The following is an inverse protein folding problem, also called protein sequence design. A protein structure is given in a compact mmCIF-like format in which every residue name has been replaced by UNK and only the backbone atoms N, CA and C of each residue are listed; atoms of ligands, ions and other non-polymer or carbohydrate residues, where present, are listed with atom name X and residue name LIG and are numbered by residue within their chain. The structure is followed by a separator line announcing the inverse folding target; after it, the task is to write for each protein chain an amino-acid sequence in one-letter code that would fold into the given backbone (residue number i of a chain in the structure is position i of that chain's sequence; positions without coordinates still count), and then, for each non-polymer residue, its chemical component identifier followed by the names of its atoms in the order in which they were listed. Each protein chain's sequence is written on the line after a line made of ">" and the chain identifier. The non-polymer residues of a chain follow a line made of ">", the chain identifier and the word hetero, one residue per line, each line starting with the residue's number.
data_IF_737296870299
#
_entry.id   IF_737296870299
#
_cell.length_a   1.000
_cell.length_b   1.000
_cell.length_c   1.000
_cell.angle_alpha   90.00
_cell.angle_beta   90.00
_cell.angle_gamma   90.00
#
_symmetry.space_group_name_H-M   'P 1'
#
loop_
_entity.id
_entity.type
_entity.pdbx_description
1 polymer ?
#
# COMPACT_ATOMS: atom_id res chain seq x y z
N UNK A 1 -7.45 19.67 -6.07
CA UNK A 1 -6.44 19.57 -5.21
C UNK A 1 -5.37 18.61 -6.39
N UNK A 2 -3.97 19.08 -5.91
CA UNK A 2 -2.55 18.34 -6.93
C UNK A 2 -2.63 16.57 -6.28
N UNK A 3 -2.81 15.98 -7.70
CA UNK A 3 -2.72 14.30 -7.22
C UNK A 3 -1.26 13.94 -6.43
N UNK A 4 -1.16 13.19 -5.54
CA UNK A 4 -0.16 12.66 -4.77
C UNK A 4 0.61 11.16 -5.62
N UNK A 5 -0.19 10.68 -6.08
CA UNK A 5 0.00 9.86 -7.31
C UNK A 5 -0.65 9.75 -8.62
N UNK A 6 0.76 9.53 -10.22
CA UNK A 6 0.19 9.96 -10.96
C UNK A 6 1.05 8.64 -12.03
N UNK A 7 0.21 7.97 -12.71
CA UNK A 7 0.53 6.84 -13.73
C UNK A 7 0.41 6.78 -14.93
N UNK A 8 1.01 7.50 -15.99
CA UNK A 8 0.54 7.36 -17.42
C UNK A 8 1.09 6.60 -18.27
N UNK A 9 0.47 5.99 -18.74
CA UNK A 9 0.51 4.76 -19.81
C UNK A 9 1.26 3.72 -19.61
N UNK A 10 1.60 3.44 -18.12
CA UNK A 10 2.49 2.49 -17.52
C UNK A 10 2.54 0.73 -17.68
N UNK A 11 3.23 0.72 -18.80
CA UNK A 11 3.33 -0.92 -18.96
C UNK A 11 4.86 -1.23 -18.30
N UNK A 12 4.45 -2.55 -17.97
CA UNK A 12 5.49 -3.61 -17.39
C UNK A 12 5.71 -5.02 -17.78
N UNK A 13 6.59 -5.04 -18.58
CA UNK A 13 7.01 -6.30 -19.39
C UNK A 13 8.39 -7.24 -18.95
N UNK A 14 7.92 -8.66 -18.39
CA UNK A 14 9.52 -9.13 -17.20
C UNK A 14 9.81 -10.24 -19.15
N UNK A 15 11.25 -10.64 -18.39
CA UNK A 15 11.65 -11.52 -19.29
C UNK A 15 10.39 -12.87 -19.76
N UNK A 16 10.85 -13.64 -20.80
CA UNK A 16 9.92 -14.60 -21.40
C UNK A 16 8.72 -14.29 -22.12
N UNK A 17 8.37 -12.49 -22.59
CA UNK A 17 7.53 -12.39 -22.57
C UNK A 17 5.90 -12.06 -22.00
N UNK A 18 6.39 -12.00 -20.51
CA UNK A 18 5.24 -11.77 -19.30
C UNK A 18 4.88 -10.83 -19.91
N UNK A 19 3.94 -9.94 -19.85
CA UNK A 19 3.20 -8.39 -19.67
C UNK A 19 2.59 -8.24 -18.37
N UNK A 20 2.75 -7.81 -17.73
CA UNK A 20 2.30 -7.37 -16.00
C UNK A 20 0.87 -6.57 -16.35
N UNK A 21 1.65 -5.34 -16.97
CA UNK A 21 0.87 -3.94 -17.35
C UNK A 21 0.80 -3.82 -18.27
N UNK A 22 -0.28 -3.34 -18.92
CA UNK A 22 -0.26 -2.70 -20.47
C UNK A 22 -1.22 -1.50 -20.46
N UNK A 23 -0.30 0.01 -20.56
CA UNK A 23 -0.55 1.08 -20.43
C UNK A 23 -1.81 1.90 -19.18
N UNK A 24 -1.34 1.26 -18.10
CA UNK A 24 -2.36 1.69 -17.04
C UNK A 24 -2.13 3.28 -16.47
N UNK A 25 -3.19 3.90 -16.52
CA UNK A 25 -3.06 5.40 -16.49
C UNK A 25 -4.10 5.52 -15.16
N UNK A 26 -3.98 6.06 -14.18
CA UNK A 26 -4.37 6.02 -12.50
C UNK A 26 -3.93 7.08 -12.20
N UNK A 27 -4.72 8.12 -11.66
CA UNK A 27 -4.14 9.32 -10.81
C UNK A 27 -4.87 8.91 -9.42
N UNK A 28 -4.63 9.30 -7.85
CA UNK A 28 -4.58 9.20 -6.71
C UNK A 28 -4.56 10.68 -6.16
N UNK A 29 -5.73 10.94 -5.42
CA UNK A 29 -5.91 12.49 -4.61
C UNK A 29 -5.19 12.48 -3.27
N UNK A 30 -4.69 13.33 -2.83
CA UNK A 30 -4.00 13.67 -1.62
C UNK A 30 -4.83 12.85 -0.51
N UNK A 31 -4.66 12.41 0.18
CA UNK A 31 -6.11 11.71 1.36
C UNK A 31 -7.21 11.25 0.97
N UNK A 32 -6.55 10.46 0.11
CA UNK A 32 -7.57 9.12 -0.84
C UNK A 32 -7.25 8.13 -0.38
N UNK A 33 -8.37 7.34 0.35
CA UNK A 33 -7.95 5.36 0.24
C UNK A 33 -8.65 4.82 -1.42
N UNK A 34 -7.20 4.61 -1.69
CA UNK A 34 -8.10 3.47 -3.21
C UNK A 34 -7.77 2.16 -2.75
N UNK A 35 -8.52 1.22 -2.91
CA UNK A 35 -8.51 -0.26 -3.62
C UNK A 35 -8.66 -0.38 -4.49
N UNK A 36 -7.45 -1.49 -4.64
CA UNK A 36 -6.54 -2.37 -6.17
C UNK A 36 -7.09 -3.74 -6.12
N UNK A 37 -8.02 -4.03 -6.64
CA UNK A 37 -8.33 -5.60 -6.75
C UNK A 37 -8.08 -6.38 -7.97
N UNK A 38 -8.59 -7.44 -8.54
CA UNK A 38 -8.78 -8.33 -9.60
C UNK A 38 -7.77 -9.23 -9.40
N UNK A 39 -7.99 -10.60 -10.58
CA UNK A 39 -7.64 -11.92 -10.25
C UNK A 39 -6.47 -12.19 -9.87
N UNK A 40 -5.54 -13.22 -9.44
CA UNK A 40 -4.44 -13.32 -9.44
C UNK A 40 -3.71 -13.32 -10.88
N UNK A 41 -2.73 -12.92 -10.99
CA UNK A 41 -2.23 -12.56 -12.37
C UNK A 41 -2.77 -11.51 -13.04
N UNK A 42 -3.73 -10.64 -12.33
CA UNK A 42 -3.67 -9.30 -13.05
C UNK A 42 -2.96 -8.11 -13.13
N UNK A 43 -1.70 -8.16 -12.17
CA UNK A 43 -0.78 -6.98 -12.08
C UNK A 43 -0.50 -6.19 -11.14
N UNK A 44 -1.23 -6.74 -9.88
CA UNK A 44 -1.86 -5.83 -8.60
C UNK A 44 -0.96 -5.70 -8.45
N UNK A 45 0.21 -6.31 -7.36
CA UNK A 45 1.28 -6.42 -6.97
C UNK A 45 2.37 -5.62 -7.72
N UNK A 46 2.46 -5.82 -9.18
CA UNK A 46 3.28 -5.45 -9.89
C UNK A 46 2.86 -3.66 -10.65
N UNK A 47 1.54 -3.03 -10.08
CA UNK A 47 1.23 -2.20 -10.70
C UNK A 47 1.57 -1.28 -8.96
N UNK A 48 1.55 -1.73 -8.15
CA UNK A 48 1.37 -1.27 -6.49
C UNK A 48 3.41 -0.71 -6.30
N UNK A 49 4.03 -1.84 -7.37
CA UNK A 49 5.40 -1.48 -6.99
C UNK A 49 5.90 -0.72 -8.06
N UNK A 50 5.81 -0.78 -9.23
CA UNK A 50 5.85 0.48 -9.91
C UNK A 50 5.02 2.00 -9.59
N UNK A 51 3.98 1.78 -9.14
CA UNK A 51 3.59 3.17 -8.26
C UNK A 51 4.46 3.44 -7.16
N UNK A 52 5.15 2.48 -6.40
CA UNK A 52 5.80 3.39 -4.92
C UNK A 52 7.87 2.85 -5.83
N UNK A 53 7.42 2.82 -6.78
CA UNK A 53 9.04 3.05 -7.21
C UNK A 53 10.12 2.12 -6.84
N UNK A 54 9.74 0.63 -6.29
CA UNK A 54 10.24 -0.43 -6.11
C UNK A 54 10.43 -1.55 -7.48
N UNK A 55 10.04 -1.17 -8.54
CA UNK A 55 10.10 -1.29 -9.89
C UNK A 55 10.01 -0.84 -10.55
N UNK A 56 10.90 -0.76 -11.75
CA UNK A 56 10.66 0.44 -12.88
C UNK A 56 9.50 -0.27 -13.86
N UNK A 57 8.74 0.52 -14.44
CA UNK A 57 7.84 0.71 -15.63
C UNK A 57 8.95 0.44 -16.68
N UNK A 58 8.72 -0.48 -17.73
CA UNK A 58 9.02 -0.91 -18.90
C UNK A 58 8.64 0.30 -20.11
N UNK A 59 7.75 1.16 -20.11
CA UNK A 59 7.12 2.61 -20.44
C UNK A 59 6.19 3.09 -19.46
N UNK A 60 5.99 4.82 -19.87
CA UNK A 60 4.95 5.41 -19.46
C UNK A 60 5.95 6.00 -18.14
N UNK A 61 5.00 7.07 -17.56
CA UNK A 61 5.73 7.52 -16.29
C UNK A 61 4.90 7.36 -15.14
N UNK A 62 5.55 7.65 -14.08
CA UNK A 62 5.24 7.08 -12.75
C UNK A 62 5.41 8.74 -12.00
N UNK A 63 4.96 9.47 -11.59
CA UNK A 63 4.87 10.93 -10.39
C UNK A 63 4.62 10.29 -9.26
N UNK A 64 5.11 10.60 -7.92
CA UNK A 64 4.99 10.49 -6.55
C UNK A 64 5.15 11.36 -5.64
N UNK A 65 4.16 12.05 -5.33
CA UNK A 65 4.52 13.30 -4.45
C UNK A 65 4.86 14.81 -5.14
N UNK A 66 4.23 14.78 -6.23
CA UNK A 66 5.27 16.14 -6.90
C UNK A 66 6.09 15.76 -8.05
N UNK A 67 6.52 14.47 -8.24
CA UNK A 67 7.92 14.03 -8.56
C UNK A 67 7.71 12.78 -9.76
N UNK A 68 8.64 13.58 -10.85
CA UNK A 68 8.52 11.67 -12.02
C UNK A 68 9.80 11.16 -11.18
N UNK A 69 9.59 9.76 -10.90
CA UNK A 69 10.49 8.78 -10.15
C UNK A 69 10.68 7.86 -11.30
N UNK A 70 9.95 7.50 -12.21
CA UNK A 70 10.55 6.09 -13.41
C UNK A 70 11.84 6.65 -13.83
N UNK A 71 11.96 7.83 -14.19
CA UNK A 71 13.54 7.68 -14.44
C UNK A 71 14.49 8.27 -13.67
N UNK A 72 14.68 8.38 -12.48
CA UNK A 72 15.01 8.36 -11.34
C UNK A 72 16.24 7.21 -11.12
N UNK A 73 17.70 7.54 -10.64
CA UNK A 73 18.58 7.03 -10.48
C UNK A 73 18.41 6.22 -8.57
N UNK A 74 18.68 5.06 -9.13
CA UNK A 74 18.44 3.93 -7.68
C UNK A 74 18.75 5.14 -6.52
N UNK A 75 19.85 5.85 -5.68
CA UNK A 75 20.44 6.56 -4.80
C UNK A 75 19.10 7.68 -4.86
N UNK A 76 18.62 8.34 -5.56
CA UNK A 76 17.90 9.64 -5.46
C UNK A 76 16.17 9.18 -5.03
N UNK A 77 16.33 7.86 -5.67
CA UNK A 77 15.07 7.05 -5.34
C UNK A 77 14.87 6.68 -4.16
N UNK A 78 15.38 6.16 -3.86
CA UNK A 78 15.45 5.47 -2.47
C UNK A 78 15.38 6.46 -1.49
N UNK A 79 16.02 7.94 -1.67
CA UNK A 79 15.87 9.14 -0.47
C UNK A 79 14.48 9.28 -0.93
N UNK A 80 13.93 9.51 -1.84
CA UNK A 80 12.62 9.70 -2.47
C UNK A 80 11.72 8.84 -1.47
N UNK A 81 11.58 7.70 -1.66
CA UNK A 81 10.67 6.76 -1.14
C UNK A 81 10.84 7.07 0.60
N UNK A 82 12.04 6.67 0.85
CA UNK A 82 12.13 6.68 2.44
C UNK A 82 11.61 8.30 2.91
N UNK A 83 11.81 9.29 2.59
CA UNK A 83 11.05 10.42 3.04
C UNK A 83 9.73 10.22 3.10
N UNK A 84 8.61 9.71 1.95
CA UNK A 84 7.23 9.65 0.99
C UNK A 84 6.79 8.97 1.47
N UNK A 85 7.15 7.77 1.18
CA UNK A 85 6.31 6.76 1.46
C UNK A 85 6.26 5.91 2.65
N UNK A 86 5.32 5.37 2.92
CA UNK A 86 5.28 4.07 3.38
C UNK A 86 4.78 2.90 3.04
N UNK A 87 5.04 1.37 3.81
CA UNK A 87 5.17 0.22 3.33
C UNK A 87 4.37 -0.63 4.17
N UNK A 88 3.62 -1.11 4.20
CA UNK A 88 2.24 -2.46 5.01
C UNK A 88 2.46 -3.47 3.47
N UNK A 89 2.83 -4.39 4.16
CA UNK A 89 2.99 -5.47 3.70
C UNK A 89 2.23 -6.77 3.83
N UNK A 90 1.59 -7.81 3.80
CA UNK A 90 1.07 -9.31 4.07
C UNK A 90 2.31 -10.14 5.24
N UNK A 91 3.38 -10.14 4.85
CA UNK A 91 4.47 -10.76 5.45
C UNK A 91 5.10 -10.19 6.39
N UNK A 92 4.58 -8.65 6.75
CA UNK A 92 5.22 -7.78 8.16
C UNK A 92 6.58 -6.84 7.87
N UNK A 93 7.40 -7.62 7.17
CA UNK A 93 8.50 -7.35 7.03
C UNK A 93 9.24 -6.36 8.03
N UNK A 94 9.06 -7.17 9.25
CA UNK A 94 9.44 -6.92 10.60
C UNK A 94 10.95 -7.52 10.56
N UNK A 95 11.98 -6.94 11.53
CA UNK A 95 13.23 -7.41 11.54
C UNK A 95 13.09 -8.05 13.53
N UNK A 96 12.70 -9.52 12.94
CA UNK A 96 12.12 -10.63 14.62
C UNK A 96 13.33 -10.45 15.92
N UNK A 97 14.95 -9.95 15.35
CA UNK A 97 15.70 -9.40 16.30
C UNK A 97 15.40 -8.48 17.09
N UNK A 98 14.70 -7.31 16.55
CA UNK A 98 14.77 -6.05 16.99
C UNK A 98 13.68 -5.81 17.93
N UNK A 99 13.89 -4.92 18.73
CA UNK A 99 12.66 -4.55 19.43
C UNK A 99 11.34 -3.73 18.77
N UNK A 100 10.29 -3.91 18.93
CA UNK A 100 9.16 -2.76 18.35
C UNK A 100 9.65 -1.50 18.25
N UNK A 101 10.44 -0.65 19.63
CA UNK A 101 11.06 0.62 19.38
C UNK A 101 12.20 0.46 18.32
N UNK A 102 13.19 -0.46 18.11
CA UNK A 102 13.52 -0.42 17.40
C UNK A 102 13.29 -0.33 15.50
N UNK A 103 12.49 -1.51 15.43
CA UNK A 103 12.04 -1.60 14.14
C UNK A 103 10.91 -0.01 13.90
N UNK A 104 10.66 0.47 14.67
CA UNK A 104 10.08 1.99 14.48
C UNK A 104 11.18 3.22 13.67
N UNK A 105 12.33 2.50 14.82
CA UNK A 105 13.84 3.54 14.46
C UNK A 105 14.18 3.29 13.38
N UNK A 106 13.94 2.05 12.68
CA UNK A 106 14.31 1.95 11.22
C UNK A 106 14.99 2.82 10.40
N UNK A 107 13.62 3.88 10.06
CA UNK A 107 14.18 4.81 9.09
C UNK A 107 14.24 5.73 9.41
N UNK A 108 14.55 6.31 10.79
CA UNK A 108 15.54 7.45 11.34
C UNK A 108 16.83 7.20 11.06
N UNK A 109 17.26 6.06 11.39
CA UNK A 109 18.76 5.32 11.36
C UNK A 109 19.27 5.14 10.27
N UNK A 110 18.57 4.87 9.21
CA UNK A 110 18.69 5.06 7.38
C UNK A 110 18.83 6.27 6.92
N UNK A 111 19.33 7.18 8.01
CA UNK A 111 18.77 9.19 7.05
C UNK A 111 17.82 9.11 6.56
N UNK A 112 16.50 8.17 7.11
CA UNK A 112 14.91 8.65 7.07
C UNK A 112 14.06 10.24 7.56
N UNK A 113 13.51 10.88 7.75
CA UNK A 113 12.91 11.36 8.68
C UNK A 113 12.12 10.73 9.91
N UNK A 114 12.05 11.61 11.01
CA UNK A 114 11.36 10.94 11.93
C UNK A 114 10.34 12.09 12.73
N UNK A 115 9.14 12.12 11.62
CA UNK A 115 8.51 13.18 11.51
C UNK A 115 7.19 13.29 13.18
N UNK A 116 7.26 11.81 13.81
CA UNK A 116 6.06 11.60 14.95
C UNK A 116 7.09 10.99 15.56
N UNK A 117 6.68 10.87 16.74
CA UNK A 117 6.88 10.48 18.39
C UNK A 117 6.47 8.63 17.86
N UNK A 118 7.70 8.06 18.65
CA UNK A 118 7.66 6.73 18.54
C UNK A 118 6.23 5.92 19.51
N UNK A 119 5.92 6.74 20.56
CA UNK A 119 5.29 6.27 21.83
C UNK A 119 3.78 6.52 21.41
N UNK A 120 3.81 7.99 21.00
CA UNK A 120 2.40 8.60 20.12
C UNK A 120 2.20 7.84 18.91
N UNK A 121 2.80 7.37 18.21
CA UNK A 121 2.56 6.47 17.22
C UNK A 121 2.04 5.09 17.81
N UNK A 122 2.81 4.44 19.01
CA UNK A 122 2.43 3.32 19.25
C UNK A 122 1.23 3.41 19.88
N UNK A 123 1.16 4.50 20.84
CA UNK A 123 -0.58 4.37 21.40
C UNK A 123 -1.81 4.42 20.09
N UNK A 124 -1.51 5.47 19.23
CA UNK A 124 -1.98 5.61 18.23
C UNK A 124 -2.75 4.10 17.53
N UNK A 125 -1.60 3.29 17.62
CA UNK A 125 -2.02 1.79 16.83
C UNK A 125 -2.57 0.86 18.09
N UNK A 126 -2.24 1.52 18.97
CA UNK A 126 -2.95 0.30 20.17
C UNK A 126 -1.98 -0.24 20.84
N UNK A 127 -0.72 -0.20 20.32
CA UNK A 127 0.60 -0.60 21.44
C UNK A 127 1.59 0.26 21.85
N UNK A 128 0.44 1.27 23.23
CA UNK A 128 1.40 1.29 24.11
C UNK A 128 1.89 0.56 25.25
N UNK A 129 3.18 1.12 25.38
CA UNK A 129 4.15 0.53 26.35
C UNK A 129 4.55 -0.69 26.18
N UNK A 130 4.53 -0.88 24.50
CA UNK A 130 5.17 -2.45 23.88
C UNK A 130 6.55 -2.02 23.38
N UNK A 131 7.05 -0.79 23.93
CA UNK A 131 8.29 -0.32 22.80
C UNK A 131 9.30 -0.96 22.74
N UNK A 132 9.73 -1.85 24.20
CA UNK A 132 10.89 -3.23 24.69
C UNK A 132 10.35 -4.12 23.64
N UNK A 133 9.22 -4.82 23.85
CA UNK A 133 9.09 -5.98 23.87
C UNK A 133 10.07 -6.58 22.33
N UNK A 134 10.33 -7.41 21.98
CA UNK A 134 11.08 -8.05 20.95
C UNK A 134 9.63 -8.28 20.07
N UNK A 135 10.09 -8.12 18.71
CA UNK A 135 9.10 -8.53 17.67
C UNK A 135 8.44 -9.90 17.16
N UNK A 136 9.31 -11.16 17.54
CA UNK A 136 9.12 -12.32 17.75
C UNK A 136 8.31 -12.43 18.74
N UNK A 137 7.60 -11.85 19.93
CA UNK A 137 6.84 -12.35 20.95
C UNK A 137 5.32 -12.06 20.50
N UNK A 138 5.19 -11.20 19.57
CA UNK A 138 4.24 -10.64 19.17
C UNK A 138 3.00 -11.66 18.28
N UNK A 139 1.52 -11.31 18.67
CA UNK A 139 0.69 -11.52 17.62
C UNK A 139 0.78 -11.18 16.23
N UNK A 140 0.20 -11.97 14.85
CA UNK A 140 0.11 -11.60 13.98
C UNK A 140 -0.62 -10.17 14.14
N UNK A 141 -1.76 -9.41 14.66
CA UNK A 141 -2.01 -8.21 14.48
C UNK A 141 -1.38 -7.42 14.65
N UNK A 142 -0.76 -7.70 16.07
CA UNK A 142 -0.09 -6.97 16.71
C UNK A 142 1.29 -6.71 15.78
N UNK A 143 1.86 -7.53 15.13
CA UNK A 143 2.96 -7.28 14.10
C UNK A 143 2.56 -6.46 13.23
N UNK A 144 1.31 -6.62 12.52
CA UNK A 144 0.89 -5.69 11.84
C UNK A 144 0.66 -4.58 11.99
N UNK A 145 0.17 -4.31 13.33
CA UNK A 145 0.25 -2.89 14.21
C UNK A 145 1.53 -2.47 14.15
N UNK A 146 2.33 -3.05 14.38
CA UNK A 146 4.14 -2.43 14.05
C UNK A 146 4.50 -2.33 12.88
N UNK A 147 3.97 -2.80 11.95
CA UNK A 147 4.31 -2.49 10.46
C UNK A 147 4.01 -1.33 10.18
N UNK A 148 2.37 -0.80 10.34
CA UNK A 148 1.82 0.17 10.05
C UNK A 148 2.47 1.73 11.08
N UNK A 149 2.73 1.36 12.34
CA UNK A 149 2.87 2.38 12.83
C UNK A 149 4.65 2.71 12.28
N UNK A 150 5.44 1.67 12.05
CA UNK A 150 7.00 2.02 11.03
C UNK A 150 6.81 2.96 10.01
N UNK A 151 5.87 2.23 9.18
CA UNK A 151 4.98 3.16 7.97
C UNK A 151 4.35 4.62 8.65
N UNK A 152 3.89 4.98 9.51
CA UNK A 152 3.47 6.13 9.91
C UNK A 152 4.52 6.97 10.37
N UNK A 153 5.46 6.58 11.12
CA UNK A 153 6.74 7.44 12.06
C UNK A 153 7.43 7.94 11.38
N UNK A 154 7.31 7.84 10.10
CA UNK A 154 8.14 9.08 8.87
C UNK A 154 7.35 10.16 8.66
N UNK A 155 5.63 10.03 8.77
CA UNK A 155 4.98 10.75 8.21
C UNK A 155 4.84 11.17 6.81
N UNK A 156 4.54 9.36 6.08
CA UNK A 156 4.57 9.65 4.82
C UNK A 156 3.48 10.37 3.96
N UNK A 157 3.76 10.71 3.17
CA UNK A 157 2.61 11.05 1.69
C UNK A 157 1.52 10.22 1.24
N UNK A 158 2.24 8.89 1.02
CA UNK A 158 1.07 7.47 0.79
C UNK A 158 1.53 6.36 1.35
N UNK A 159 0.94 5.52 1.79
CA UNK A 159 1.40 4.47 2.40
C UNK A 159 0.47 3.39 1.28
N UNK A 160 1.64 2.73 0.89
CA UNK A 160 1.51 1.34 -0.08
C UNK A 160 1.08 0.37 0.72
N UNK A 161 0.03 -0.35 0.64
CA UNK A 161 -0.43 -1.65 1.57
C UNK A 161 -0.66 -2.81 0.59
N UNK A 162 0.46 -4.17 0.72
CA UNK A 162 -0.02 -5.32 -0.32
C UNK A 162 -0.28 -6.24 0.46
N UNK A 163 -1.88 -6.38 0.46
CA UNK A 163 -2.32 -7.67 0.63
C UNK A 163 -2.65 -7.15 3.04
N UNK A 164 -2.80 -6.30 3.05
CA UNK A 164 -2.58 -5.96 4.81
C UNK A 164 -3.03 -6.77 6.12
N UNK A 165 -4.34 -7.68 5.17
CA UNK A 165 -4.94 -8.21 6.00
C UNK A 165 -4.81 -9.90 5.96
N UNK A 166 -4.24 -9.81 4.83
CA UNK A 166 -4.39 -11.54 3.98
C UNK A 166 -3.73 -12.59 5.15
N UNK A 167 -3.07 -12.52 5.89
CA UNK A 167 -2.64 -13.13 7.20
C UNK A 167 -3.56 -13.27 8.59
N UNK A 168 -4.60 -12.36 8.62
CA UNK A 168 -5.17 -12.22 9.91
C UNK A 168 -6.30 -12.92 9.78
N UNK A 169 -7.42 -13.11 11.47
CA UNK A 169 -8.50 -13.71 10.57
C UNK A 169 -9.57 -11.92 10.83
N UNK A 170 -11.07 -12.30 10.46
CA UNK A 170 -12.07 -11.30 9.97
C UNK A 170 -12.07 -10.38 10.95
N UNK A 171 -11.82 -10.07 12.35
CA UNK A 171 -12.14 -9.08 13.72
C UNK A 171 -10.81 -8.71 13.37
N UNK A 172 -9.98 -9.46 13.38
CA UNK A 172 -8.41 -8.00 13.47
C UNK A 172 -8.16 -7.57 12.25
N UNK A 173 -8.01 -8.10 11.00
CA UNK A 173 -8.71 -7.58 9.71
C UNK A 173 -9.03 -6.15 9.87
N UNK A 174 -10.28 -5.92 10.35
CA UNK A 174 -11.32 -5.51 10.22
C UNK A 174 -10.41 -3.84 11.18
N UNK A 175 -10.02 -4.38 12.47
CA UNK A 175 -9.03 -2.92 12.96
C UNK A 175 -7.52 -2.78 12.78
N UNK A 176 -7.31 -3.37 11.66
CA UNK A 176 -6.20 -2.99 10.86
C UNK A 176 -6.78 -1.74 10.12
N UNK A 177 -7.60 -2.27 8.95
CA UNK A 177 -8.47 -1.74 8.01
C UNK A 177 -8.71 -0.03 8.83
N UNK A 178 -9.36 -0.62 9.93
CA UNK A 178 -9.88 1.25 10.68
C UNK A 178 -8.35 1.92 11.27
N UNK A 179 -7.23 1.48 11.26
CA UNK A 179 -5.95 2.23 11.42
C UNK A 179 -5.52 2.96 10.37
N UNK A 180 -5.67 1.97 9.20
CA UNK A 180 -5.27 2.68 7.91
C UNK A 180 -6.19 3.46 7.17
N UNK A 181 -7.77 3.17 7.75
CA UNK A 181 -8.72 4.32 7.48
C UNK A 181 -8.38 5.82 8.22
N UNK A 182 -8.10 5.45 9.52
CA UNK A 182 -7.89 6.61 10.76
C UNK A 182 -6.70 7.70 10.19
N UNK A 183 -5.30 7.12 9.77
CA UNK A 183 -4.40 8.12 9.08
C UNK A 183 -5.04 8.47 7.77
N UNK A 184 -6.34 8.47 6.93
CA UNK A 184 -6.51 8.91 5.81
C UNK A 184 -6.81 10.31 6.59
N UNK A 185 -8.59 9.61 7.42
CA UNK A 185 -9.19 10.87 7.58
C UNK A 185 -8.84 11.36 8.71
N UNK A 186 -8.07 11.56 9.81
CA UNK A 186 -7.48 12.12 10.46
C UNK A 186 -6.00 13.10 10.10
N UNK A 187 -5.08 12.30 9.84
CA UNK A 187 -3.91 12.73 9.20
C UNK A 187 -3.06 13.06 7.96
N UNK A 188 -4.63 12.75 7.11
CA UNK A 188 -4.27 13.44 5.82
C UNK A 188 -3.81 12.62 4.83
N UNK A 189 -3.33 11.11 4.89
CA UNK A 189 -1.94 9.97 4.62
C UNK A 189 -3.11 9.76 3.01
N UNK A 190 -2.35 9.28 2.43
CA UNK A 190 -3.18 8.97 1.22
C UNK A 190 -2.86 7.37 1.28
N UNK A 191 -3.45 6.59 0.77
CA UNK A 191 -3.24 4.92 1.15
C UNK A 191 -3.93 4.38 -0.56
N UNK A 192 -2.79 3.41 -1.03
CA UNK A 192 -3.19 2.52 -2.01
C UNK A 192 -3.09 0.86 -1.43
N UNK A 193 -3.90 0.44 -1.67
CA UNK A 193 -3.76 -0.96 -0.86
C UNK A 193 -4.38 -1.87 -2.36
N UNK A 194 -3.61 -2.56 -2.15
CA UNK A 194 -3.91 -4.10 -2.84
C UNK A 194 -5.04 -4.97 -2.16
N UNK A 195 -5.58 -5.72 -2.47
CA UNK A 195 -6.31 -7.13 -1.92
C UNK A 195 -7.14 -7.58 -2.84
N UNK A 196 -7.65 -8.59 -2.47
CA UNK A 196 -8.29 -9.54 -3.07
C UNK A 196 -9.88 -9.79 -2.24
N UNK A 197 -9.93 -9.27 -1.40
CA UNK A 197 -11.02 -9.44 0.16
C UNK A 197 -11.70 -8.12 -0.76
N UNK A 198 -13.30 -8.51 -1.02
CA UNK A 198 -14.32 -7.34 -0.85
C UNK A 198 -14.53 -6.57 0.02
N UNK A 199 -14.22 -7.39 1.38
CA UNK A 199 -14.50 -6.61 2.61
C UNK A 199 -13.48 -5.66 3.28
N UNK A 200 -12.58 -5.60 2.51
CA UNK A 200 -10.91 -5.10 2.96
C UNK A 200 -11.64 -3.90 1.93
N UNK A 201 -11.85 -3.93 0.75
CA UNK A 201 -11.57 -3.08 -0.37
C UNK A 201 -12.60 -2.29 -0.28
N UNK A 202 -14.29 -2.36 0.75
CA UNK A 202 -14.91 -1.51 1.15
C UNK A 202 -14.76 -1.08 1.91
N UNK A 203 -13.27 -0.46 2.75
CA UNK A 203 -13.25 0.91 3.32
C UNK A 203 -12.21 1.98 2.64
N UNK A 204 -12.17 1.31 1.58
CA UNK A 204 -11.85 2.15 0.49
C UNK A 204 -12.74 3.42 0.12
N UNK A 205 -12.53 4.62 -0.80
CA UNK A 205 -13.09 5.67 -0.66
C UNK A 205 -13.36 5.24 -2.22
N UNK A 206 -12.05 4.63 -2.98
CA UNK A 206 -12.40 4.14 -5.01
C UNK A 206 -11.98 3.33 -4.96
N UNK A 207 -12.74 2.39 -5.81
CA UNK A 207 -12.21 1.09 -6.03
C UNK A 207 -11.54 0.87 -7.37
N UNK A 208 -10.77 0.34 -7.58
CA UNK A 208 -9.93 0.08 -9.20
C UNK A 208 -9.83 -1.19 -9.71
N UNK A 209 -10.38 -1.82 -10.45
CA UNK A 209 -10.21 -3.36 -11.03
C UNK A 209 -9.53 -3.40 -11.73
N UNK A 210 -8.68 -4.48 -11.81
CA UNK A 210 -6.90 -4.62 -12.60
C UNK A 210 -7.70 -5.95 -13.38
N UNK A 211 -7.65 -5.83 -14.84
CA UNK A 211 -7.74 -7.31 -15.75
C UNK A 211 -6.80 -7.39 -16.67
N UNK A 212 -6.07 -8.50 -16.88
CA UNK A 212 -5.02 -8.26 -17.74
C UNK A 212 -4.12 -7.87 -17.82
N UNK A 213 -3.35 -6.55 -16.68
CA UNK A 213 -2.78 -5.64 -16.80
C UNK A 213 -3.42 -4.12 -17.42
N UNK A 214 -4.43 -4.28 -17.47
CA UNK A 214 -5.28 -3.21 -17.77
C UNK A 214 -6.29 -3.00 -16.51
N UNK A 215 -6.73 -1.18 -16.56
CA UNK A 215 -7.92 -0.56 -15.35
C UNK A 215 -9.03 -1.57 -16.33
N UNK A 216 -9.57 -2.09 -15.76
CA UNK A 216 -11.30 -2.72 -16.06
C UNK A 216 -12.45 -1.83 -15.44
N UNK A 217 -11.87 -1.43 -14.49
CA UNK A 217 -13.03 0.05 -13.85
C UNK A 217 -12.31 0.90 -12.67
N UNK A 218 -12.99 1.99 -12.65
CA UNK A 218 -11.90 2.76 -11.73
C UNK A 218 -13.06 3.78 -11.22
N UNK A 219 -13.80 3.59 -10.15
CA UNK A 219 -15.24 4.22 -9.52
C UNK A 219 -15.30 4.31 -8.34
N UNK A 220 -16.40 5.25 -7.57
CA UNK A 220 -16.48 5.23 -6.09
C UNK A 220 -16.83 4.29 -5.58
N UNK A 221 -16.12 3.70 -3.97
CA UNK A 221 -16.09 1.78 -3.72
C UNK A 221 -18.09 2.01 -2.95
N UNK A 222 -18.42 0.65 -3.60
CA UNK A 222 -19.69 0.06 -3.49
C UNK A 222 -19.71 -0.68 -2.03
N UNK A 223 -20.59 -1.37 -1.91
CA UNK A 223 -20.79 -2.06 -0.96
C UNK A 223 -19.53 -3.32 -1.18
N UNK A 224 -19.38 -4.81 -0.07
CA UNK A 224 -18.87 -5.47 -0.44
C UNK A 224 -19.36 -6.38 -1.42
N UNK A 225 -20.85 -6.48 -1.04
CA UNK A 225 -21.27 -8.05 -2.19
C UNK A 225 -21.53 -7.39 -3.44
N UNK A 226 -21.50 -5.87 -3.48
CA UNK A 226 -21.64 -5.48 -5.10
C UNK A 226 -20.01 -5.33 -5.72
N UNK A 227 -19.06 -5.05 -4.58
CA UNK A 227 -17.82 -5.63 -4.76
C UNK A 227 -17.49 -7.08 -5.68
N UNK A 228 -17.39 -7.79 -5.05
CA UNK A 228 -17.70 -9.17 -5.00
C UNK A 228 -18.26 -9.75 -6.40
N UNK A 229 -19.92 -9.22 -6.56
CA UNK A 229 -20.06 -9.92 -8.24
C UNK A 229 -19.58 -8.86 -9.18
N UNK A 230 -19.05 -7.30 -8.86
CA UNK A 230 -18.13 -6.51 -10.04
C UNK A 230 -16.81 -7.57 -10.61
N UNK A 231 -16.45 -8.00 -9.30
CA UNK A 231 -14.95 -8.98 -9.33
C UNK A 231 -15.40 -10.25 -10.06
N UNK A 232 -16.28 -10.98 -9.76
CA UNK A 232 -16.32 -12.22 -10.59
C UNK A 232 -17.19 -11.98 -11.80
N UNK A 233 -17.61 -10.74 -12.52
CA UNK A 233 -18.03 -10.71 -13.90
C UNK A 233 -17.00 -10.28 -14.47
N UNK A 234 -15.83 -9.51 -13.81
CA UNK A 234 -14.82 -8.84 -14.59
C UNK A 234 -14.07 -10.20 -14.75
N UNK A 235 -13.92 -11.27 -14.30
CA UNK A 235 -13.28 -12.59 -14.04
C UNK A 235 -13.60 -13.71 -14.93
N UNK A 236 -15.14 -14.07 -15.42
CA UNK A 236 -15.59 -14.62 -16.17
C UNK A 236 -15.89 -14.19 -17.27
N UNK A 237 -15.54 -12.74 -18.07
CA UNK A 237 -15.25 -12.15 -18.86
C UNK A 237 -14.04 -12.17 -19.64
N UNK A 238 -13.08 -13.31 -18.93
CA UNK A 238 -11.81 -13.71 -19.98
C UNK A 238 -12.17 -15.44 -20.58
N UNK A 239 -12.92 -16.22 -20.23
CA UNK A 239 -13.26 -17.21 -20.45
C UNK A 239 -14.02 -17.43 -21.97
N UNK A 240 -14.01 -16.79 -22.62
CA UNK A 240 -15.01 -16.29 -23.76
C UNK A 240 -13.56 -15.39 -24.85
#
# INVERSE_FOLDING_TARGET
>A
MEPVLELEDVARSFPRGIVALRQVSLTVGAGEFVAVMGATGSGKSTLLHCAAGLDRPSSGSVRLAGREISRMRERPLTRWRRDRVGFVFQSYNLLSELTVRQNLALPGRLGGPRRRDIDEVLAAVGLGGTGRRPVGELSGGQRQRVAIARALVTGPSVIFADEPTGALDPTTGGQILGLLRRAVDRDGVTVLMVTHDPAAAAWSDRLVLLRAGTVATDAATPDASTIADRLHAVSTAVAR
#
